data_IF_759128668859
#
_entry.id   IF_759128668859
#
_cell.length_a   1.000
_cell.length_b   1.000
_cell.length_c   1.000
_cell.angle_alpha   90.00
_cell.angle_beta   90.00
_cell.angle_gamma   90.00
#
_symmetry.space_group_name_H-M   'P 1'
#
loop_
_entity.id
_entity.type
_entity.pdbx_description
1 polymer ?
#
# COMPACT_ATOMS: atom_id res chain seq x y z
N UNK A 1 0.26 7.05 1.57
CA UNK A 1 -0.16 8.01 2.95
C UNK A 1 0.58 7.69 4.11
N UNK A 2 1.05 8.73 4.22
CA UNK A 2 2.35 8.88 5.78
C UNK A 2 2.14 9.83 6.54
N UNK A 3 1.94 9.84 7.79
CA UNK A 3 2.23 11.18 8.36
C UNK A 3 3.84 12.10 8.90
N UNK A 4 5.12 11.69 8.07
CA UNK A 4 6.03 11.76 8.37
C UNK A 4 6.42 12.35 7.30
N UNK A 5 7.22 13.53 7.36
CA UNK A 5 7.74 14.01 6.13
C UNK A 5 8.49 13.84 5.21
N UNK A 6 9.54 12.72 5.91
CA UNK A 6 10.53 11.92 4.98
C UNK A 6 10.10 10.35 5.80
N UNK A 7 10.03 9.70 4.49
CA UNK A 7 9.60 8.31 4.62
C UNK A 7 10.74 7.30 5.17
N UNK A 8 10.58 6.86 6.28
CA UNK A 8 11.90 6.01 6.81
C UNK A 8 11.30 4.99 7.78
N UNK A 9 10.24 3.55 7.00
CA UNK A 9 9.96 2.95 8.15
C UNK A 9 10.74 2.06 8.81
N UNK A 10 11.70 2.61 8.91
CA UNK A 10 12.25 1.84 10.07
C UNK A 10 11.84 2.20 11.56
N UNK A 11 11.99 0.73 12.25
CA UNK A 11 10.84 0.98 13.94
C UNK A 11 12.15 2.27 14.61
N UNK A 12 13.10 2.67 14.67
CA UNK A 12 13.78 3.30 15.47
C UNK A 12 13.36 5.13 14.73
N UNK A 13 13.08 4.60 13.77
CA UNK A 13 12.70 5.96 13.08
C UNK A 13 10.88 6.84 13.28
N UNK A 14 10.17 5.84 12.50
CA UNK A 14 8.99 6.21 12.46
C UNK A 14 8.09 5.44 13.28
N UNK A 15 7.58 6.10 14.52
CA UNK A 15 6.67 6.08 15.59
C UNK A 15 5.17 5.29 15.23
N UNK A 16 4.64 5.34 14.08
CA UNK A 16 3.67 4.45 14.13
C UNK A 16 4.17 2.88 13.08
N UNK A 17 5.36 2.94 13.01
CA UNK A 17 5.60 1.26 12.38
C UNK A 17 6.29 0.77 13.50
N UNK A 18 6.89 1.46 14.50
CA UNK A 18 7.17 0.77 15.68
C UNK A 18 6.32 0.14 17.06
N UNK A 19 6.05 -0.99 16.82
CA UNK A 19 5.33 -2.16 17.81
C UNK A 19 3.94 -1.86 16.58
N UNK A 20 3.67 -1.90 15.53
CA UNK A 20 2.44 -1.79 14.60
C UNK A 20 1.65 -2.91 14.96
N UNK A 21 2.12 -4.07 14.97
CA UNK A 21 1.54 -5.53 14.78
C UNK A 21 0.79 -5.76 16.62
N UNK A 22 1.44 -4.86 17.32
CA UNK A 22 0.86 -5.14 18.57
C UNK A 22 -0.38 -4.09 18.61
N UNK A 23 -0.69 -2.86 18.14
CA UNK A 23 -1.21 -2.35 18.64
C UNK A 23 -2.62 -2.01 17.16
N UNK A 24 -2.28 -2.64 15.95
CA UNK A 24 -2.88 -2.64 14.96
C UNK A 24 -4.30 -3.24 15.31
N UNK A 25 -4.40 -4.12 15.54
CA UNK A 25 -5.73 -5.27 16.54
C UNK A 25 -6.55 -4.19 16.71
N UNK A 26 -6.80 -3.86 17.27
CA UNK A 26 -7.84 -3.15 18.31
C UNK A 26 -8.15 -1.60 17.17
N UNK A 27 -6.93 -0.83 16.75
CA UNK A 27 -7.35 -0.04 15.45
C UNK A 27 -8.31 -0.61 14.50
N UNK A 28 -8.09 -1.87 13.96
CA UNK A 28 -8.94 -2.53 12.95
C UNK A 28 -10.16 -2.72 13.30
N UNK A 29 -10.12 -3.28 14.68
CA UNK A 29 -12.09 -3.88 15.32
C UNK A 29 -12.56 -2.82 15.49
N UNK A 30 -11.60 -1.34 16.05
CA UNK A 30 -12.22 -0.50 16.40
C UNK A 30 -13.07 0.56 14.79
N UNK A 31 -12.27 0.09 13.62
CA UNK A 31 -12.68 0.79 12.88
C UNK A 31 -14.16 0.54 12.13
N UNK A 32 -13.79 -1.17 12.06
CA UNK A 32 -14.81 -1.93 11.44
C UNK A 32 -15.89 -2.15 12.24
N UNK A 33 -15.65 -1.90 13.43
CA UNK A 33 -16.99 -1.82 14.05
C UNK A 33 -18.15 -0.42 14.06
N UNK A 34 -17.18 0.43 13.96
CA UNK A 34 -17.97 1.73 13.90
C UNK A 34 -18.53 2.83 12.69
N UNK A 35 -17.34 1.68 11.57
CA UNK A 35 -17.05 2.79 9.99
C UNK A 35 -17.86 1.76 9.01
N UNK A 36 -18.56 2.30 8.51
CA UNK A 36 -19.62 1.20 7.16
C UNK A 36 -18.41 1.88 5.77
N UNK A 37 -18.07 3.18 6.03
CA UNK A 37 -17.77 3.51 4.48
C UNK A 37 -16.47 3.98 5.42
N UNK A 38 -15.12 3.42 4.82
CA UNK A 38 -13.91 3.56 5.17
C UNK A 38 -12.87 4.56 4.16
N UNK A 39 -12.84 5.51 4.12
CA UNK A 39 -12.24 6.56 3.34
C UNK A 39 -10.81 6.79 4.18
N UNK A 40 -9.99 7.70 3.34
CA UNK A 40 -8.57 8.21 3.90
C UNK A 40 -8.59 8.86 4.79
N UNK A 41 -9.79 9.52 5.16
CA UNK A 41 -9.70 11.02 6.09
C UNK A 41 -10.07 9.93 7.30
N UNK A 42 -10.68 8.90 7.09
CA UNK A 42 -11.00 8.26 8.21
C UNK A 42 -10.25 7.22 8.74
N UNK A 43 -9.37 6.44 7.91
CA UNK A 43 -7.88 5.56 8.27
C UNK A 43 -7.00 6.57 8.69
N UNK A 44 -6.72 7.93 8.29
CA UNK A 44 -6.00 8.86 9.25
C UNK A 44 -6.75 9.39 10.62
N UNK A 45 -7.53 9.13 10.84
CA UNK A 45 -8.48 9.23 11.79
C UNK A 45 -8.12 8.23 12.77
N UNK A 46 -8.36 7.31 12.85
CA UNK A 46 -7.97 5.88 13.48
C UNK A 46 -6.46 5.80 13.50
N UNK A 47 -5.48 6.06 12.68
CA UNK A 47 -4.66 5.60 12.59
C UNK A 47 -3.53 6.30 13.34
N UNK A 48 -4.07 7.94 13.50
CA UNK A 48 -4.08 8.87 14.70
C UNK A 48 -3.95 8.75 15.87
N UNK A 49 -5.24 8.36 16.05
CA UNK A 49 -6.16 7.59 17.76
C UNK A 49 -5.32 6.38 17.91
N UNK A 50 -4.84 5.04 17.12
CA UNK A 50 -4.43 4.22 18.05
C UNK A 50 -2.75 4.15 17.62
N UNK A 51 -2.24 5.41 17.35
CA UNK A 51 -0.28 5.37 16.93
C UNK A 51 -0.12 4.10 15.62
N UNK A 52 -0.92 4.16 14.48
CA UNK A 52 -0.54 2.71 14.06
C UNK A 52 -0.19 3.79 12.86
N UNK A 53 0.56 3.48 11.55
CA UNK A 53 0.54 3.68 10.15
C UNK A 53 0.10 3.56 9.57
N UNK A 54 -0.87 4.42 8.67
CA UNK A 54 -2.01 4.60 8.10
C UNK A 54 -2.29 3.47 6.58
N UNK A 55 -0.84 4.04 6.35
CA UNK A 55 -0.09 3.16 5.01
C UNK A 55 -1.14 1.65 5.23
N UNK A 56 -0.35 0.79 6.24
CA UNK A 56 -0.59 -0.27 6.71
C UNK A 56 -1.85 -0.61 7.19
N UNK A 57 -2.48 0.06 8.06
CA UNK A 57 -3.95 0.16 8.70
C UNK A 57 -4.45 0.17 7.57
N UNK A 58 -4.65 0.78 6.06
CA UNK A 58 -5.81 0.69 5.24
C UNK A 58 -5.22 -0.60 4.36
N UNK A 59 -4.17 -1.40 4.08
CA UNK A 59 -4.33 -2.74 3.86
C UNK A 59 -5.02 -3.54 4.70
N UNK A 60 -4.38 -3.43 5.87
CA UNK A 60 -4.82 -4.36 6.75
C UNK A 60 -6.59 -4.31 6.84
N UNK A 61 -7.20 -3.35 6.69
CA UNK A 61 -8.42 -2.89 6.99
C UNK A 61 -9.72 -3.49 5.67
N UNK A 62 -8.86 -3.38 4.72
CA UNK A 62 -9.13 -4.04 3.09
C UNK A 62 -9.13 -5.49 3.14
N UNK A 63 -9.12 -6.12 4.31
CA UNK A 63 -9.27 -7.70 4.58
C UNK A 63 -10.47 -7.79 5.16
N UNK A 64 -10.75 -6.52 6.26
CA UNK A 64 -12.03 -6.89 6.98
C UNK A 64 -13.16 -6.14 6.18
N UNK A 65 -12.99 -6.03 4.49
CA UNK A 65 -14.15 -5.02 3.71
C UNK A 65 -14.45 -6.10 3.35
N UNK A 66 -16.08 -5.89 2.53
CA UNK A 66 -16.69 -6.99 1.53
C UNK A 66 -16.47 -6.31 0.10
N UNK A 67 -16.31 -4.60 0.33
CA UNK A 67 -15.58 -4.42 -0.94
C UNK A 67 -14.29 -3.05 -0.76
N UNK A 68 -13.38 -3.39 -1.86
CA UNK A 68 -12.38 -2.08 -1.83
C UNK A 68 -11.85 -1.99 -3.26
N UNK A 69 -11.98 -0.26 -3.19
CA UNK A 69 -11.77 0.42 -4.49
C UNK A 69 -10.36 0.82 -4.36
N UNK A 70 -9.39 0.54 -5.33
CA UNK A 70 -8.24 0.60 -5.27
C UNK A 70 -7.54 0.69 -7.14
N UNK A 71 -6.48 1.45 -6.88
CA UNK A 71 -5.46 1.28 -8.27
C UNK A 71 -5.55 0.24 -8.85
N UNK A 72 -5.26 -0.23 -10.20
CA UNK A 72 -4.44 -1.26 -10.94
C UNK A 72 -3.82 -1.50 -10.21
N UNK A 73 -2.64 -0.88 -10.09
CA UNK A 73 -1.18 -1.48 -9.54
C UNK A 73 -1.43 -2.60 -8.23
N UNK A 74 -2.10 -2.28 -7.51
CA UNK A 74 -2.15 -3.30 -6.34
C UNK A 74 -2.83 -4.98 -6.63
N UNK A 75 -3.52 -4.51 -7.94
CA UNK A 75 -3.72 -6.20 -8.48
C UNK A 75 -2.79 -6.85 -9.10
N UNK A 76 -1.91 -6.02 -10.61
CA UNK A 76 -1.87 -6.09 -11.83
C UNK A 76 0.31 -5.69 -11.34
N UNK A 77 0.26 -5.15 -10.19
CA UNK A 77 2.23 -5.13 -10.51
C UNK A 77 2.69 -5.99 -9.92
N UNK A 78 3.81 -6.67 -10.60
CA UNK A 78 4.46 -7.94 -9.68
C UNK A 78 5.38 -7.48 -8.44
N UNK A 79 5.29 -6.05 -8.64
CA UNK A 79 6.11 -5.78 -7.52
C UNK A 79 5.76 -4.91 -6.34
N UNK A 80 4.43 -4.26 -6.52
CA UNK A 80 3.54 -3.58 -5.41
C UNK A 80 2.22 -4.50 -5.37
N UNK A 81 1.54 -5.60 -5.76
CA UNK A 81 0.81 -6.57 -6.20
C UNK A 81 0.19 -6.78 -4.58
N UNK A 82 -0.80 -6.86 -3.79
CA UNK A 82 -1.10 -6.62 -2.40
C UNK A 82 -0.75 -8.75 -2.07
N UNK A 83 -0.12 -8.70 -2.12
CA UNK A 83 0.72 -10.42 -2.12
C UNK A 83 -0.10 -11.00 -0.83
N UNK A 84 -0.77 -10.75 -0.23
CA UNK A 84 -1.56 -10.97 0.79
C UNK A 84 -3.23 -11.01 0.51
N UNK A 85 -3.63 -10.56 -0.74
CA UNK A 85 -4.79 -11.08 -1.60
C UNK A 85 -4.85 -12.45 -2.18
N UNK A 86 -3.54 -13.12 -2.37
CA UNK A 86 -3.32 -14.14 -3.04
C UNK A 86 -3.77 -15.48 -2.10
N UNK A 87 -4.19 -16.19 -3.18
CA UNK A 87 -4.83 -17.81 -2.59
C UNK A 87 -6.55 -17.47 -2.79
N UNK A 88 -6.89 -18.05 -1.31
CA UNK A 88 -8.42 -18.51 -1.37
C UNK A 88 -9.22 -17.55 -1.85
N UNK A 89 -9.07 -16.34 -1.24
CA UNK A 89 -9.34 -15.01 -1.77
C UNK A 89 -9.68 -14.57 -3.24
N UNK A 90 -8.67 -14.62 -3.25
CA UNK A 90 -8.46 -14.17 -5.33
C UNK A 90 -9.84 -14.99 -5.86
N UNK A 91 -10.34 -16.36 -5.63
CA UNK A 91 -10.31 -17.47 -6.27
C UNK A 91 -12.64 -16.90 -6.15
N UNK A 92 -12.78 -16.40 -5.13
CA UNK A 92 -14.03 -16.09 -4.78
C UNK A 92 -14.58 -14.20 -4.30
N UNK A 93 -13.63 -13.45 -4.98
CA UNK A 93 -13.72 -12.34 -5.46
C UNK A 93 -14.17 -11.71 -6.96
N UNK A 94 -14.79 -11.06 -6.75
CA UNK A 94 -15.36 -10.66 -8.04
C UNK A 94 -14.51 -8.97 -8.32
N UNK A 95 -13.92 -9.60 -9.82
CA UNK A 95 -13.03 -8.29 -10.08
C UNK A 95 -13.61 -7.17 -11.12
N UNK A 96 -14.06 -5.78 -10.68
CA UNK A 96 -14.63 -4.67 -12.12
C UNK A 96 -13.61 -4.25 -11.75
N UNK A 97 -13.04 -3.78 -13.24
CA UNK A 97 -12.43 -2.92 -13.92
C UNK A 97 -12.84 -2.22 -14.73
N UNK A 98 -12.69 -0.59 -13.87
CA UNK A 98 -13.53 0.37 -14.17
C UNK A 98 -12.42 0.92 -15.31
N UNK A 99 -12.87 1.64 -16.72
CA UNK A 99 -12.50 2.03 -17.65
C UNK A 99 -11.05 0.79 -18.42
N UNK A 100 -11.59 -0.32 -18.31
CA UNK A 100 -10.57 -1.24 -18.74
C UNK A 100 -9.76 -0.97 -20.16
N UNK A 101 -9.64 -0.43 -21.09
CA UNK A 101 -9.58 0.28 -22.02
C UNK A 101 -8.12 0.64 -21.69
N UNK A 102 -7.88 1.21 -20.76
CA UNK A 102 -6.40 1.89 -19.87
C UNK A 102 -5.66 0.77 -19.69
N UNK A 103 -5.97 -0.79 -19.28
CA UNK A 103 -5.53 -1.67 -18.40
C UNK A 103 -4.14 -2.09 -19.69
N UNK A 104 -4.52 -2.06 -20.82
CA UNK A 104 -3.41 -3.08 -21.67
C UNK A 104 -2.33 -2.09 -21.75
N UNK A 105 -2.27 -1.05 -21.69
CA UNK A 105 -1.31 0.43 -21.61
C UNK A 105 -0.15 0.15 -19.92
N UNK A 106 -1.21 0.41 -19.34
CA UNK A 106 -0.38 0.22 -17.79
C UNK A 106 0.49 -1.05 -17.71
N UNK A 107 -0.71 -2.03 -17.99
CA UNK A 107 0.06 -3.32 -17.72
C UNK A 107 1.58 -3.89 -18.16
N UNK A 108 1.50 -3.10 -19.65
CA UNK A 108 2.88 -3.08 -20.21
C UNK A 108 3.80 -1.88 -19.87
N UNK A 109 3.48 -1.22 -19.46
CA UNK A 109 4.67 -0.24 -18.31
C UNK A 109 4.83 -1.14 -17.10
N UNK A 110 4.26 -1.38 -16.24
CA UNK A 110 4.33 -2.37 -14.93
C UNK A 110 5.09 -3.40 -15.14
N UNK A 111 5.16 -4.05 -16.14
CA UNK A 111 5.60 -5.17 -16.76
C UNK A 111 6.88 -4.66 -17.60
N UNK A 112 7.27 -3.24 -18.11
CA UNK A 112 8.32 -2.93 -18.55
C UNK A 112 10.06 -2.62 -17.96
N UNK A 113 11.11 -2.55 -18.23
CA UNK A 113 11.86 -1.57 -17.43
C UNK A 113 12.75 -0.91 -18.75
N UNK A 114 12.81 0.37 -18.06
CA UNK A 114 13.67 1.41 -19.16
C UNK A 114 15.31 1.61 -18.02
N UNK A 115 15.85 1.75 -19.01
CA UNK A 115 17.47 1.79 -19.00
C UNK A 115 17.81 3.45 -19.31
N UNK A 116 17.58 4.44 -18.58
CA UNK A 116 18.39 5.95 -18.61
C UNK A 116 19.70 5.96 -18.62
N UNK A 117 20.12 6.80 -19.43
CA UNK A 117 21.83 7.03 -19.47
C UNK A 117 22.06 8.13 -18.46
N UNK A 118 21.25 9.03 -17.52
CA UNK A 118 21.70 10.02 -16.59
C UNK A 118 21.52 9.28 -15.22
N UNK A 119 20.55 7.83 -15.30
CA UNK A 119 20.33 7.21 -14.12
C UNK A 119 21.45 6.25 -13.52
N UNK A 120 22.03 5.91 -14.98
CA UNK A 120 22.84 4.78 -15.07
C UNK A 120 24.60 5.35 -14.92
N UNK A 121 25.13 6.93 -15.22
CA UNK A 121 26.05 7.86 -14.83
C UNK A 121 25.87 7.98 -13.03
N UNK A 122 24.56 8.03 -12.37
CA UNK A 122 24.67 8.84 -11.11
C UNK A 122 25.34 7.26 -10.34
N UNK A 123 24.11 6.26 -10.41
CA UNK A 123 25.10 4.94 -10.08
C UNK A 123 25.93 4.98 -9.97
N UNK A 124 26.98 4.98 -10.85
CA UNK A 124 28.61 4.77 -11.70
C UNK A 124 29.15 5.78 -11.14
N UNK A 125 28.77 7.40 -10.44
CA UNK A 125 29.36 8.00 -10.11
C UNK A 125 29.81 7.93 -9.01
N UNK A 126 28.57 7.25 -7.76
CA UNK A 126 28.80 6.84 -6.43
C UNK A 126 29.53 5.99 -5.97
N UNK A 127 29.56 5.12 -6.91
CA UNK A 127 30.62 3.82 -7.18
C UNK A 127 32.37 4.06 -7.39
N UNK A 128 32.48 5.02 -7.88
CA UNK A 128 33.90 5.77 -7.97
C UNK A 128 34.59 6.71 -7.22
N UNK A 129 33.61 7.02 -5.88
CA UNK A 129 33.86 7.94 -4.96
C UNK A 129 34.21 7.29 -3.61
N UNK A 130 33.88 5.97 -3.34
CA UNK A 130 34.35 5.04 -2.77
C UNK A 130 36.05 4.15 -3.05
#
# INVERSE_FOLDING_TARGET
MCFQEEVDCRKEKCPFADGYYDRVNEAILNLLDNELIIRRDVIEQYARKHCVCPFELSLDAAYGADAVICDYNYLFDPRVSLKRLTGEHKRNTALLVDEAHNLIDRAREMYSAGLDKRNFLDIFSVRSKA
#
